data_IF_733865962060
#
_entry.id   IF_733865962060
#
_cell.length_a   1.000
_cell.length_b   1.000
_cell.length_c   1.000
_cell.angle_alpha   90.00
_cell.angle_beta   90.00
_cell.angle_gamma   90.00
#
_symmetry.space_group_name_H-M   'P 1'
#
loop_
_entity.id
_entity.type
_entity.pdbx_description
1 polymer ?
#
# COMPACT_ATOMS: atom_id res chain seq x y z
N UNK A 1 -8.75 -14.91 15.97
CA UNK A 1 -7.63 -15.32 14.68
C UNK A 1 -8.00 -16.16 13.72
N UNK A 2 -8.27 -17.17 14.50
CA UNK A 2 -8.85 -18.68 13.96
C UNK A 2 -9.77 -18.74 12.73
N UNK A 3 -10.69 -17.21 12.81
CA UNK A 3 -11.94 -17.90 12.32
C UNK A 3 -11.98 -17.24 11.00
N UNK A 4 -11.03 -16.13 10.54
CA UNK A 4 -10.62 -14.77 9.48
C UNK A 4 -9.56 -16.31 8.60
N UNK A 5 -8.49 -16.81 9.18
CA UNK A 5 -7.64 -17.96 8.35
C UNK A 5 -8.10 -18.55 7.21
N UNK A 6 -9.51 -19.28 7.13
CA UNK A 6 -9.81 -20.09 6.34
C UNK A 6 -10.71 -19.03 5.38
N UNK A 7 -11.06 -17.87 5.33
CA UNK A 7 -12.10 -16.97 4.41
C UNK A 7 -11.25 -15.95 3.94
N UNK A 8 -10.07 -15.67 3.84
CA UNK A 8 -9.50 -14.32 3.29
C UNK A 8 -8.08 -15.12 2.94
N UNK A 9 -7.87 -14.50 1.49
CA UNK A 9 -7.30 -14.59 0.47
C UNK A 9 -5.69 -14.02 0.46
N UNK A 10 -5.56 -12.99 1.47
CA UNK A 10 -4.87 -11.91 1.79
C UNK A 10 -5.13 -11.47 2.94
N UNK A 11 -3.57 -10.80 3.62
CA UNK A 11 -4.24 -10.58 5.21
C UNK A 11 -3.45 -9.06 4.84
N UNK A 12 -3.67 -7.98 5.31
CA UNK A 12 -3.06 -6.90 5.51
C UNK A 12 -2.23 -6.39 7.32
N UNK A 13 -1.75 -6.34 6.92
CA UNK A 13 -0.51 -5.45 8.19
C UNK A 13 -0.50 -4.07 8.48
N UNK A 14 -1.94 -3.41 9.13
CA UNK A 14 -1.57 -1.73 9.00
C UNK A 14 -0.35 -1.43 9.41
N UNK A 15 -0.02 0.05 9.16
CA UNK A 15 0.89 0.90 9.22
C UNK A 15 1.86 0.92 10.81
N UNK A 16 0.99 0.89 12.11
CA UNK A 16 1.01 0.71 12.87
C UNK A 16 1.36 -0.48 14.07
N UNK A 17 1.22 -1.69 13.27
CA UNK A 17 1.58 -3.41 13.29
C UNK A 17 3.00 -3.04 12.58
N UNK A 18 3.65 -2.67 11.88
CA UNK A 18 4.75 -2.74 10.86
C UNK A 18 6.40 -3.49 11.70
N UNK A 19 6.43 -3.02 13.49
CA UNK A 19 6.83 -3.70 13.76
C UNK A 19 6.59 -4.37 15.59
N UNK A 20 4.98 -4.98 14.92
CA UNK A 20 4.86 -5.78 15.93
C UNK A 20 5.79 -7.07 15.77
N UNK A 21 6.64 -7.46 15.83
CA UNK A 21 7.72 -8.52 15.54
C UNK A 21 6.89 -10.00 16.20
N UNK A 22 5.95 -9.86 17.00
CA UNK A 22 5.11 -10.86 17.56
C UNK A 22 4.16 -11.77 16.68
N UNK A 23 3.61 -10.17 16.01
CA UNK A 23 2.41 -10.35 14.93
C UNK A 23 2.70 -11.06 13.79
N UNK A 24 3.99 -10.14 13.36
CA UNK A 24 4.57 -10.76 11.96
C UNK A 24 5.13 -12.67 12.01
N UNK A 25 5.80 -12.55 13.40
CA UNK A 25 6.32 -14.13 13.14
C UNK A 25 4.94 -15.30 13.32
N UNK A 26 3.68 -14.67 13.88
CA UNK A 26 2.46 -15.59 13.90
C UNK A 26 2.29 -15.84 12.82
N UNK A 27 2.08 -14.71 11.29
CA UNK A 27 1.55 -14.44 10.65
C UNK A 27 2.55 -15.21 9.02
N UNK A 28 3.68 -15.08 9.57
CA UNK A 28 4.38 -15.82 8.78
C UNK A 28 5.00 -17.71 8.93
N UNK A 29 3.67 -17.85 9.99
CA UNK A 29 3.43 -19.46 9.67
C UNK A 29 2.01 -19.48 8.90
N UNK A 30 1.70 -18.20 8.49
CA UNK A 30 0.67 -18.83 7.92
C UNK A 30 0.73 -19.12 6.06
N UNK A 31 0.11 -20.10 5.37
CA UNK A 31 0.17 -19.63 4.16
C UNK A 31 -1.20 -19.01 3.52
N UNK A 32 -0.81 -18.29 3.87
CA UNK A 32 -1.39 -16.53 2.94
C UNK A 32 -0.58 -15.42 2.66
N UNK A 33 -0.90 -15.00 1.46
CA UNK A 33 -0.12 -13.09 1.16
C UNK A 33 -0.23 -12.74 2.18
N UNK A 34 0.97 -11.86 2.60
CA UNK A 34 0.75 -10.97 3.35
C UNK A 34 1.14 -9.37 2.78
N UNK A 35 0.07 -8.30 3.14
CA UNK A 35 0.17 -6.76 2.88
C UNK A 35 1.00 -6.68 3.59
N UNK A 36 2.18 -5.99 3.57
CA UNK A 36 2.67 -5.17 4.84
C UNK A 36 3.36 -3.78 4.69
N UNK A 37 2.00 -2.65 5.19
CA UNK A 37 2.38 -1.48 4.79
C UNK A 37 3.51 -0.68 5.83
N UNK A 38 4.03 0.73 5.61
CA UNK A 38 5.09 1.23 5.86
C UNK A 38 4.71 1.77 7.28
N UNK A 39 5.32 1.78 7.97
CA UNK A 39 5.36 2.49 9.10
C UNK A 39 5.25 3.75 9.08
N UNK A 40 4.92 4.31 10.07
CA UNK A 40 4.56 6.00 9.54
C UNK A 40 6.10 6.79 9.25
N UNK A 41 6.88 6.54 11.09
CA UNK A 41 8.93 6.74 10.27
C UNK A 41 9.38 5.82 10.17
N UNK A 42 9.01 4.95 9.26
CA UNK A 42 9.83 3.26 9.33
C UNK A 42 10.91 4.05 8.09
N UNK A 43 12.36 3.62 8.16
CA UNK A 43 12.92 3.54 7.27
C UNK A 43 12.89 2.59 6.28
N UNK A 44 13.57 2.42 4.87
CA UNK A 44 13.22 1.33 3.80
C UNK A 44 14.01 0.27 4.70
N UNK A 45 14.83 -0.12 5.34
CA UNK A 45 15.88 -0.82 6.12
C UNK A 45 14.89 -1.57 7.36
N UNK A 46 14.05 -0.53 8.07
CA UNK A 46 13.29 -1.03 8.74
C UNK A 46 12.36 -1.73 8.36
N UNK A 47 11.92 -1.36 7.84
CA UNK A 47 10.15 -2.08 6.78
C UNK A 47 10.52 -3.45 5.99
N UNK A 48 12.03 -3.17 5.39
CA UNK A 48 12.57 -4.66 4.90
C UNK A 48 12.99 -5.72 5.56
N UNK A 49 13.17 -5.48 6.98
CA UNK A 49 13.45 -6.04 8.24
C UNK A 49 12.67 -6.44 8.98
N UNK A 50 11.18 -6.12 9.06
CA UNK A 50 10.36 -6.40 9.06
C UNK A 50 9.43 -7.45 8.18
N UNK A 51 9.55 -7.22 6.99
CA UNK A 51 8.89 -8.51 5.69
C UNK A 51 9.80 -9.47 5.92
N UNK A 52 11.27 -9.53 6.26
CA UNK A 52 12.33 -10.11 7.06
C UNK A 52 12.23 -11.44 7.98
N UNK A 53 11.27 -10.91 9.21
CA UNK A 53 10.58 -11.36 10.10
C UNK A 53 9.28 -12.38 9.60
N UNK A 54 8.29 -11.95 8.63
CA UNK A 54 7.47 -12.89 8.20
C UNK A 54 8.19 -14.24 7.10
N UNK A 55 8.62 -14.13 6.33
CA UNK A 55 9.54 -14.65 5.53
C UNK A 55 10.81 -15.49 6.43
N UNK A 56 11.23 -15.34 7.27
CA UNK A 56 12.20 -16.14 8.23
C UNK A 56 11.19 -17.17 8.75
N UNK A 57 9.71 -16.79 9.52
CA UNK A 57 8.86 -17.61 9.70
C UNK A 57 8.14 -18.80 9.24
N UNK A 58 8.06 -18.72 7.28
CA UNK A 58 8.50 -19.41 6.69
C UNK A 58 7.36 -19.21 5.35
N UNK A 59 7.11 -17.85 5.83
CA UNK A 59 5.97 -17.07 4.51
C UNK A 59 6.90 -16.29 3.41
N UNK A 60 6.84 -16.80 2.63
CA UNK A 60 7.84 -15.63 1.31
C UNK A 60 6.80 -14.77 0.48
N UNK A 61 5.60 -14.75 0.73
CA UNK A 61 4.57 -14.27 0.04
C UNK A 61 4.10 -12.94 0.51
N UNK A 62 4.80 -12.06 0.65
CA UNK A 62 4.77 -10.75 0.87
C UNK A 62 4.95 -9.41 0.48
N UNK A 63 3.79 -8.56 0.37
CA UNK A 63 3.80 -7.62 -0.33
C UNK A 63 4.04 -6.11 0.17
N UNK A 64 5.10 -5.27 -0.22
CA UNK A 64 5.45 -3.71 0.66
C UNK A 64 3.93 -2.90 0.33
N UNK A 65 3.77 -2.32 0.77
CA UNK A 65 2.65 -1.05 0.69
C UNK A 65 3.20 -0.12 1.39
N UNK A 66 3.33 0.95 0.44
CA UNK A 66 3.50 2.19 0.61
C UNK A 66 2.48 3.55 0.79
N UNK A 67 1.77 3.84 2.03
CA UNK A 67 0.95 4.44 2.22
C UNK A 67 1.17 6.18 3.03
N UNK A 68 2.72 6.90 2.47
CA UNK A 68 2.68 7.57 3.37
C UNK A 68 3.68 7.33 4.22
N UNK A 69 5.15 8.41 4.84
CA UNK A 69 5.83 9.21 5.86
C UNK A 69 5.22 10.22 6.54
N UNK A 70 5.39 10.10 7.79
CA UNK A 70 4.89 11.46 8.67
C UNK A 70 6.13 12.13 8.49
N UNK A 71 6.18 13.34 7.95
CA UNK A 71 7.19 14.45 7.43
C UNK A 71 6.35 16.06 8.46
N UNK A 72 7.41 17.18 8.24
CA UNK A 72 6.88 18.23 8.92
C UNK A 72 5.74 19.14 8.12
N UNK A 73 5.60 18.22 6.75
CA UNK A 73 4.50 19.18 6.29
C UNK A 73 3.13 18.59 6.74
N UNK A 74 2.44 19.34 6.99
CA UNK A 74 0.59 19.27 8.06
C UNK A 74 -0.56 19.22 6.94
N UNK A 75 -0.65 20.05 5.69
CA UNK A 75 -1.77 20.10 4.67
C UNK A 75 -2.15 18.80 5.01
N UNK A 76 -1.32 17.87 3.99
CA UNK A 76 -1.51 16.36 3.89
C UNK A 76 -1.27 15.46 5.13
N UNK A 77 -2.32 15.08 4.78
CA UNK A 77 -2.23 13.53 6.31
C UNK A 77 -0.81 12.75 6.30
N UNK A 78 -0.06 12.42 5.28
CA UNK A 78 1.43 11.74 4.92
C UNK A 78 1.95 12.58 3.83
N UNK A 79 3.19 12.48 3.70
CA UNK A 79 4.07 12.74 2.70
C UNK A 79 4.19 11.43 1.98
N UNK A 80 3.59 11.38 0.73
CA UNK A 80 3.75 9.97 0.04
C UNK A 80 4.96 10.02 -0.88
N UNK A 81 6.03 8.89 -0.09
CA UNK A 81 7.37 8.72 -0.83
C UNK A 81 7.61 7.88 -2.07
N UNK A 82 7.22 8.09 -3.05
CA UNK A 82 7.73 7.62 -4.67
C UNK A 82 8.98 6.70 -4.71
N UNK A 83 9.94 7.70 -4.26
CA UNK A 83 11.75 7.08 -4.18
C UNK A 83 11.48 5.68 -3.74
N UNK A 84 10.28 5.38 -2.78
CA UNK A 84 10.78 3.47 -2.44
C UNK A 84 10.50 2.88 -3.16
N UNK A 85 9.74 3.24 -4.63
CA UNK A 85 9.37 2.01 -5.56
C UNK A 85 10.69 1.99 -6.16
N UNK A 86 11.47 2.37 -6.62
CA UNK A 86 12.69 2.48 -7.32
C UNK A 86 14.02 1.52 -7.11
N UNK A 87 13.80 2.52 -5.11
CA UNK A 87 15.03 2.21 -4.24
C UNK A 87 14.53 0.74 -3.96
N UNK A 88 13.14 -0.22 -3.17
CA UNK A 88 12.98 -1.24 -2.98
C UNK A 88 12.95 -2.47 -3.79
N UNK A 89 12.74 -1.76 -5.38
CA UNK A 89 13.10 -2.78 -6.99
C UNK A 89 14.11 -2.94 -6.73
N UNK A 90 15.50 -2.20 -6.67
CA UNK A 90 16.75 -2.62 -6.26
C UNK A 90 16.92 -3.25 -4.83
N UNK A 91 16.69 -3.07 -4.18
CA UNK A 91 17.16 -4.02 -2.54
C UNK A 91 16.60 -5.27 -2.65
N UNK A 92 15.04 -5.54 -3.02
CA UNK A 92 14.47 -6.83 -2.44
C UNK A 92 13.46 -7.22 -3.90
N UNK A 93 13.51 -8.62 -4.43
CA UNK A 93 12.45 -8.95 -5.09
C UNK A 93 10.90 -8.80 -4.51
N UNK A 94 10.66 -7.96 -3.59
CA UNK A 94 8.99 -8.26 -2.94
C UNK A 94 8.37 -7.49 -4.07
N UNK A 95 6.83 -7.56 -4.43
CA UNK A 95 5.64 -6.42 -4.85
C UNK A 95 5.55 -5.49 -4.26
N UNK A 96 5.67 -4.06 -4.76
CA UNK A 96 5.74 -2.87 -3.93
C UNK A 96 4.13 -2.48 -4.68
N UNK A 97 3.33 -2.03 -4.06
CA UNK A 97 2.34 -1.10 -4.11
C UNK A 97 2.24 -0.23 -3.45
N UNK A 98 1.29 1.21 -3.74
CA UNK A 98 1.22 2.30 -3.47
C UNK A 98 -0.37 2.48 -3.15
N UNK A 99 -0.64 2.85 -1.48
CA UNK A 99 -1.17 3.53 -1.06
C UNK A 99 -1.63 5.12 -1.22
N UNK A 100 -1.86 6.16 -2.47
CA UNK A 100 -2.17 7.06 -1.91
C UNK A 100 -3.18 7.60 -1.23
N UNK A 101 -4.41 7.08 -1.62
CA UNK A 101 -5.27 7.77 -0.11
C UNK A 101 -5.27 7.82 1.32
N UNK A 102 -4.55 6.73 1.55
CA UNK A 102 -4.04 6.91 3.15
C UNK A 102 -2.86 7.69 3.25
N UNK A 103 -1.85 8.05 2.11
CA UNK A 103 -0.92 9.27 2.04
C UNK A 103 -1.53 10.42 2.19
N UNK A 104 -2.20 11.10 1.04
CA UNK A 104 -2.59 12.57 0.49
C UNK A 104 -3.78 12.54 2.02
N UNK A 105 -5.10 11.65 2.33
CA UNK A 105 -5.99 11.67 3.19
C UNK A 105 -7.04 12.62 2.42
N UNK A 106 -6.98 12.89 1.23
CA UNK A 106 -7.94 13.72 0.25
C UNK A 106 -8.12 13.05 -1.35
N UNK A 107 -9.47 13.04 -1.54
CA UNK A 107 -9.63 12.33 -2.58
C UNK A 107 -8.91 12.81 -3.62
N UNK A 108 -9.27 14.08 -3.61
CA UNK A 108 -8.02 14.94 -5.09
C UNK A 108 -7.01 14.80 -5.86
N UNK A 109 -6.37 14.53 -4.40
CA UNK A 109 -5.08 13.81 -4.69
C UNK A 109 -5.12 12.43 -4.86
N UNK A 110 -5.61 11.61 -4.58
CA UNK A 110 -5.90 9.89 -5.07
C UNK A 110 -5.08 10.15 -6.57
N UNK A 111 -5.77 10.77 -7.58
CA UNK A 111 -5.81 10.65 -9.39
C UNK A 111 -4.41 11.06 -9.63
N UNK A 112 -3.81 12.00 -8.84
CA UNK A 112 -2.04 12.33 -9.34
C UNK A 112 -1.69 11.57 -8.82
N UNK A 113 -1.60 11.50 -7.73
CA UNK A 113 -0.80 10.13 -7.14
C UNK A 113 -0.66 8.97 -7.78
N UNK A 114 -1.71 8.10 -8.06
CA UNK A 114 -1.56 6.79 -8.57
C UNK A 114 -1.31 6.88 -9.53
N UNK A 115 -1.37 8.12 -10.34
CA UNK A 115 -0.53 7.83 -11.54
C UNK A 115 1.29 7.84 -11.70
N UNK A 116 1.42 8.92 -10.74
CA UNK A 116 2.42 9.36 -10.72
C UNK A 116 3.07 7.61 -9.98
N UNK A 117 2.41 7.27 -9.26
CA UNK A 117 3.31 5.65 -8.73
C UNK A 117 3.22 4.91 -9.50
N UNK A 118 2.35 4.62 -10.69
CA UNK A 118 2.17 3.22 -12.18
C UNK A 118 3.47 4.55 -12.73
N UNK A 119 3.56 5.35 -12.68
CA UNK A 119 4.75 5.99 -13.73
C UNK A 119 6.54 5.86 -13.43
N UNK A 120 6.31 5.80 -11.68
CA UNK A 120 7.14 5.29 -11.05
C UNK A 120 7.39 3.52 -10.87
N UNK A 121 6.49 2.79 -11.24
CA UNK A 121 7.23 1.51 -11.44
C UNK A 121 6.56 0.67 -10.51
N UNK A 122 5.34 1.48 -10.01
CA UNK A 122 4.73 0.83 -8.69
C UNK A 122 4.34 -1.06 -9.44
N UNK A 123 4.26 -1.85 -8.79
CA UNK A 123 3.60 -3.19 -8.95
C UNK A 123 2.32 -3.07 -8.89
N UNK A 124 1.36 -2.20 -7.96
CA UNK A 124 0.03 -2.37 -7.56
C UNK A 124 -0.27 -1.09 -7.15
N UNK A 125 -1.77 -0.60 -6.91
CA UNK A 125 -2.19 -0.02 -6.02
C UNK A 125 -3.49 -0.29 -5.35
N UNK A 126 -3.62 0.63 -4.11
CA UNK A 126 -4.21 0.59 -3.14
C UNK A 126 -5.14 1.66 -2.90
N UNK A 127 -6.71 2.33 -3.43
CA UNK A 127 -7.31 2.91 -3.67
C UNK A 127 -8.80 2.88 -2.89
N UNK A 128 -9.08 3.62 -1.88
CA UNK A 128 -10.30 3.87 -0.73
C UNK A 128 -11.53 4.24 -2.06
N UNK A 129 -12.61 3.37 -2.21
CA UNK A 129 -13.71 3.72 -3.01
C UNK A 129 -14.68 4.09 -2.41
N UNK A 130 -16.00 4.48 -2.23
CA UNK A 130 -16.85 4.56 -1.42
C UNK A 130 -18.13 5.40 -2.19
N UNK A 131 -19.24 4.64 -2.30
CA UNK A 131 -20.41 5.16 -3.32
C UNK A 131 -20.83 6.62 -2.76
N UNK A 132 -20.78 6.98 -1.48
CA UNK A 132 -21.00 7.89 -1.12
C UNK A 132 -20.00 8.84 0.42
N UNK A 133 -18.99 8.86 -0.24
CA UNK A 133 -17.33 9.35 0.71
C UNK A 133 -18.49 10.63 2.06
N UNK A 134 -19.26 11.91 1.68
CA UNK A 134 -19.70 12.53 3.02
C UNK A 134 -20.32 11.61 3.71
N UNK A 135 -20.96 10.44 3.67
CA UNK A 135 -21.85 9.48 4.55
C UNK A 135 -21.06 8.68 5.30
N UNK A 136 -19.93 8.38 4.50
CA UNK A 136 -19.04 7.24 4.83
C UNK A 136 -18.39 6.88 7.21
N UNK A 137 -18.48 5.92 7.19
CA UNK A 137 -18.17 6.07 8.61
C UNK A 137 -16.71 5.87 9.03
N UNK A 138 -15.56 5.71 7.85
CA UNK A 138 -14.24 6.43 8.13
C UNK A 138 -13.82 6.61 6.58
N UNK A 139 -12.87 7.67 6.57
CA UNK A 139 -11.73 7.88 5.77
C UNK A 139 -12.53 8.61 3.90
N UNK A 140 -13.73 9.10 4.76
CA UNK A 140 -14.42 9.59 3.46
C UNK A 140 -13.65 10.72 2.41
N UNK A 141 -13.01 11.27 3.31
CA UNK A 141 -12.38 12.59 2.92
C UNK A 141 -11.45 12.19 2.06
N UNK A 142 -10.65 10.71 1.75
CA UNK A 142 -10.08 10.49 0.99
C UNK A 142 -10.12 9.50 0.16
N UNK A 143 -12.04 9.10 -0.23
CA UNK A 143 -12.32 7.79 -0.58
C UNK A 143 -12.83 8.92 -2.22
N UNK A 144 -12.56 7.86 -3.30
CA UNK A 144 -13.63 8.45 -4.60
C UNK A 144 -14.42 7.82 -4.83
N UNK A 145 -15.34 8.62 -5.22
CA UNK A 145 -16.58 7.97 -6.02
C UNK A 145 -16.41 6.96 -6.98
N UNK A 146 -17.08 5.94 -7.15
CA UNK A 146 -16.65 4.73 -8.55
C UNK A 146 -16.54 5.12 -9.70
N UNK A 147 -17.46 6.55 -10.45
CA UNK A 147 -17.53 6.97 -11.53
C UNK A 147 -15.77 7.54 -11.78
N UNK A 148 -15.20 8.46 -11.04
CA UNK A 148 -13.88 8.83 -10.73
C UNK A 148 -12.72 7.72 -10.48
N UNK A 149 -13.11 6.71 -9.95
CA UNK A 149 -11.75 5.53 -9.80
C UNK A 149 -12.09 4.83 -11.34
N UNK A 150 -13.68 4.27 -12.00
CA UNK A 150 -13.62 3.95 -13.46
C UNK A 150 -12.61 5.15 -14.17
N UNK A 151 -13.22 6.51 -14.05
CA UNK A 151 -12.26 7.08 -14.71
C UNK A 151 -10.79 7.00 -15.05
N UNK A 152 -10.40 6.96 -13.84
CA UNK A 152 -8.80 6.57 -13.15
C UNK A 152 -8.32 5.44 -13.64
N UNK A 153 -8.67 4.19 -13.59
CA UNK A 153 -8.57 3.14 -14.11
C UNK A 153 -8.23 3.64 -15.62
N UNK A 154 -8.91 3.81 -16.52
CA UNK A 154 -8.70 3.86 -18.27
C UNK A 154 -7.64 4.57 -18.13
N UNK A 155 -7.05 5.95 -17.34
CA UNK A 155 -5.67 6.30 -17.30
C UNK A 155 -4.44 5.64 -17.18
N UNK A 156 -4.46 4.94 -15.80
CA UNK A 156 -3.46 4.55 -15.33
C UNK A 156 -3.12 2.98 -16.58
N UNK A 157 -4.21 2.56 -17.21
CA UNK A 157 -3.78 1.60 -18.02
C UNK A 157 -3.09 1.88 -19.04
N UNK A 158 -3.11 3.50 -19.70
CA UNK A 158 -2.36 3.68 -20.79
C UNK A 158 -0.32 3.77 -20.30
N UNK A 159 -0.62 4.78 -18.97
CA UNK A 159 0.12 4.89 -18.21
C UNK A 159 1.34 3.30 -18.18
N UNK A 160 0.59 2.56 -17.33
CA UNK A 160 1.23 1.18 -17.20
C UNK A 160 1.56 0.75 -18.61
N UNK A 161 1.10 0.97 -19.94
CA UNK A 161 1.80 0.46 -20.97
C UNK A 161 3.11 0.99 -21.04
N UNK A 162 3.00 2.58 -21.37
CA UNK A 162 4.29 3.44 -21.36
C UNK A 162 5.80 2.93 -20.65
N UNK A 163 5.51 2.18 -19.43
CA UNK A 163 6.25 1.39 -18.36
C UNK A 163 6.46 0.39 -18.01
N UNK A 164 6.01 -0.34 -19.27
CA UNK A 164 6.01 -1.84 -19.95
C UNK A 164 5.06 -2.72 -18.84
N UNK A 165 3.94 -2.31 -17.99
CA UNK A 165 3.41 -2.69 -17.61
C UNK A 165 1.97 -3.10 -18.04
N UNK A 166 0.98 -4.51 -17.51
CA UNK A 166 -0.32 -4.72 -17.61
C UNK A 166 -0.98 -4.34 -16.30
N UNK A 167 -2.18 -4.00 -17.05
CA UNK A 167 -3.39 -3.52 -16.25
C UNK A 167 -4.52 -4.54 -16.04
#
# INVERSE_FOLDING_TARGET
TTLFRSKVDLIQIGARNMQNFDLLKQLGQLDRPILLKRGLNATYEEWIMSAEYIMAAGNENVILCERGIRTFETYTRNTLDLQSIPVLKKKTHLPVIIDPSHAGGKWWLVEPMAKASVAAGADGLMIEVHNDPECALCDGAQSLKPEKYAALLAQIGQIAQVVGKQV
#
